data_IF_779767673787
#
_entry.id   IF_779767673787
#
_cell.length_a   1.000
_cell.length_b   1.000
_cell.length_c   1.000
_cell.angle_alpha   90.00
_cell.angle_beta   90.00
_cell.angle_gamma   90.00
#
_symmetry.space_group_name_H-M   'P 1'
#
loop_
_entity.id
_entity.type
_entity.pdbx_description
1 polymer ?
#
# COMPACT_ATOMS: atom_id res chain seq x y z
N UNK A 1 14.59 5.20 14.65
CA UNK A 1 13.97 4.35 15.78
C UNK A 1 12.28 4.29 15.68
N UNK A 2 11.75 3.31 15.86
CA UNK A 2 10.16 3.26 15.41
C UNK A 2 9.74 4.87 16.38
N UNK A 3 9.86 5.35 17.33
CA UNK A 3 9.48 6.20 17.92
C UNK A 3 9.89 7.40 16.67
N UNK A 4 11.24 7.68 16.27
CA UNK A 4 11.30 8.60 15.64
C UNK A 4 10.44 8.79 13.81
N UNK A 5 10.10 7.60 13.60
CA UNK A 5 9.50 7.20 12.36
C UNK A 5 7.58 7.45 12.83
N UNK A 6 7.32 7.55 14.19
CA UNK A 6 5.73 8.02 14.70
C UNK A 6 6.25 9.55 14.50
N UNK A 7 7.27 10.00 15.28
CA UNK A 7 7.39 11.47 14.72
C UNK A 7 7.06 12.15 13.58
N UNK A 8 8.00 11.63 12.53
CA UNK A 8 7.54 11.81 10.53
C UNK A 8 6.21 11.86 10.54
N UNK A 9 5.57 10.69 10.79
CA UNK A 9 4.19 10.48 10.76
C UNK A 9 3.58 11.32 11.20
N UNK A 10 3.30 11.69 12.32
CA UNK A 10 2.98 12.86 12.59
C UNK A 10 2.87 14.24 12.21
N UNK A 11 4.22 14.47 11.69
CA UNK A 11 4.81 15.73 10.97
C UNK A 11 3.40 15.81 10.03
N UNK A 12 3.82 14.86 9.24
CA UNK A 12 2.99 14.48 7.60
C UNK A 12 1.20 14.67 8.44
N UNK A 13 0.55 13.95 8.99
CA UNK A 13 -0.53 14.29 9.84
C UNK A 13 -0.66 15.66 10.07
N UNK A 14 0.04 16.78 10.21
CA UNK A 14 -0.54 17.78 10.87
C UNK A 14 0.24 19.21 9.51
N UNK A 15 1.01 18.49 8.97
CA UNK A 15 1.02 19.10 7.65
C UNK A 15 -0.35 19.33 6.17
N UNK A 16 -0.79 17.56 6.27
CA UNK A 16 -1.78 17.45 5.29
C UNK A 16 -3.17 17.29 6.13
N UNK A 17 -3.89 17.68 6.93
CA UNK A 17 -4.66 18.06 7.77
C UNK A 17 -5.58 16.72 7.38
N UNK A 18 -5.23 15.29 7.49
CA UNK A 18 -5.92 14.15 7.17
C UNK A 18 -5.12 13.26 7.80
N UNK A 19 -5.67 12.03 7.81
CA UNK A 19 -5.23 10.49 8.28
C UNK A 19 -4.41 9.43 7.34
N UNK A 20 -3.11 9.67 8.17
CA UNK A 20 -2.27 9.27 7.73
C UNK A 20 -1.60 7.86 8.43
N UNK A 21 -1.49 7.11 7.20
CA UNK A 21 -0.74 5.73 7.89
C UNK A 21 0.54 5.73 7.39
N UNK A 22 1.51 5.46 8.29
CA UNK A 22 2.85 4.92 8.10
C UNK A 22 3.04 3.40 8.34
N UNK A 23 3.90 2.56 7.50
CA UNK A 23 4.27 1.38 7.35
C UNK A 23 5.95 1.52 7.64
N UNK A 24 6.75 0.80 8.49
CA UNK A 24 8.07 0.48 8.28
C UNK A 24 8.52 -1.03 8.16
N UNK A 25 8.74 -1.74 6.96
CA UNK A 25 8.98 -3.17 7.04
C UNK A 25 10.23 -3.23 7.33
N UNK A 26 10.50 -3.24 8.60
CA UNK A 26 11.99 -3.80 9.03
C UNK A 26 12.66 -5.14 8.86
N UNK A 27 14.09 -5.37 9.16
CA UNK A 27 14.85 -6.70 9.22
C UNK A 27 14.58 -7.12 10.29
N UNK A 28 13.95 -6.80 11.31
CA UNK A 28 13.62 -7.21 12.87
C UNK A 28 12.22 -7.01 13.34
N UNK A 29 11.85 -6.15 12.82
CA UNK A 29 10.32 -5.91 13.70
C UNK A 29 9.57 -5.19 12.04
N UNK A 30 7.95 -5.02 12.47
CA UNK A 30 7.43 -4.22 11.67
C UNK A 30 7.02 -3.48 12.44
N UNK A 31 6.70 -2.11 12.17
CA UNK A 31 6.40 -0.71 12.98
C UNK A 31 5.03 -0.23 12.03
N UNK A 32 3.67 0.15 12.68
CA UNK A 32 2.78 0.83 11.80
C UNK A 32 2.69 1.62 12.83
N UNK A 33 2.46 3.04 12.10
CA UNK A 33 2.09 4.09 12.71
C UNK A 33 0.68 4.54 11.79
N UNK A 34 -0.05 5.28 13.06
CA UNK A 34 -1.75 5.65 12.38
C UNK A 34 -1.93 6.99 13.16
N UNK A 35 -2.40 7.70 12.40
CA UNK A 35 -2.45 9.55 12.78
C UNK A 35 -4.52 9.24 12.81
N UNK A 36 -5.04 9.26 13.02
CA UNK A 36 -6.59 9.39 12.85
C UNK A 36 -6.97 10.12 13.55
N UNK A 37 -8.02 11.47 12.81
CA UNK A 37 -8.92 12.41 14.21
C UNK A 37 -8.32 12.54 14.89
N UNK A 38 -6.32 13.05 14.59
CA UNK A 38 -5.25 13.66 15.52
C UNK A 38 -4.86 12.93 16.05
N UNK A 39 -5.54 11.54 16.74
CA UNK A 39 -5.16 10.49 17.64
C UNK A 39 -3.76 9.53 16.91
N UNK A 40 -3.02 9.45 17.43
CA UNK A 40 -2.03 8.26 16.80
C UNK A 40 -2.14 7.08 17.88
N UNK A 41 -1.93 5.86 17.22
CA UNK A 41 -1.43 4.54 17.35
C UNK A 41 -0.75 4.34 16.91
N UNK A 42 0.72 3.82 17.67
CA UNK A 42 1.51 3.14 16.99
C UNK A 42 1.39 1.79 18.05
N UNK A 43 1.71 0.37 16.66
CA UNK A 43 1.99 -0.57 16.67
C UNK A 43 3.56 -0.97 16.36
N UNK A 44 4.27 -1.60 17.49
CA UNK A 44 5.85 -2.15 17.22
C UNK A 44 5.79 -4.19 17.37
N UNK A 45 5.88 -4.30 16.38
CA UNK A 45 5.87 -6.38 16.64
C UNK A 45 7.18 -6.26 16.20
N UNK A 46 8.11 -6.93 17.12
CA UNK A 46 9.36 -7.21 17.14
C UNK A 46 9.77 -8.70 17.04
N UNK A 47 8.64 -9.32 16.88
CA UNK A 47 8.65 -10.43 16.64
C UNK A 47 8.32 -10.93 14.89
N UNK A 48 8.08 -9.58 13.91
CA UNK A 48 7.93 -10.09 13.08
C UNK A 48 8.94 -9.49 11.70
N UNK A 49 9.40 -9.46 10.99
CA UNK A 49 10.14 -8.62 9.83
C UNK A 49 10.84 -9.59 8.84
N UNK A 50 11.72 -9.32 7.77
CA UNK A 50 11.57 -9.60 6.67
C UNK A 50 13.32 -10.36 6.74
N UNK A 51 14.07 -10.44 7.68
CA UNK A 51 15.55 -10.86 8.36
C UNK A 51 15.20 -11.98 9.34
N UNK A 52 16.24 -11.80 10.40
CA UNK A 52 16.31 -13.04 11.36
C UNK A 52 14.99 -13.78 11.92
N UNK A 53 14.08 -12.61 11.82
CA UNK A 53 12.19 -12.93 12.43
C UNK A 53 11.41 -13.51 11.17
N UNK A 54 11.88 -13.64 10.16
CA UNK A 54 11.01 -13.80 8.99
C UNK A 54 10.45 -15.70 9.54
N UNK A 55 11.24 -16.02 10.03
CA UNK A 55 10.70 -17.51 10.90
C UNK A 55 9.26 -17.71 11.09
N UNK A 56 9.04 -16.16 11.78
CA UNK A 56 7.92 -16.43 13.22
C UNK A 56 6.75 -16.18 12.19
N UNK A 57 6.54 -15.70 11.03
CA UNK A 57 5.37 -15.55 10.19
C UNK A 57 4.72 -17.15 10.04
N UNK A 58 5.74 -18.18 10.21
CA UNK A 58 5.37 -19.81 9.75
C UNK A 58 4.46 -20.46 11.00
N UNK A 59 4.71 -19.59 11.91
CA UNK A 59 4.20 -20.33 13.37
C UNK A 59 2.51 -19.60 13.39
N UNK A 60 2.12 -18.50 12.96
CA UNK A 60 0.75 -17.80 12.43
C UNK A 60 0.56 -17.69 11.36
N UNK A 61 0.97 -17.71 10.46
CA UNK A 61 0.64 -18.10 8.91
C UNK A 61 0.70 -19.22 8.04
N UNK A 62 0.01 -19.68 7.65
CA UNK A 62 -0.35 -21.36 6.88
C UNK A 62 0.70 -20.83 5.47
N UNK A 63 1.02 -21.67 5.27
CA UNK A 63 1.51 -21.84 3.83
C UNK A 63 0.86 -21.39 3.08
N UNK A 64 -0.11 -22.01 3.00
CA UNK A 64 -1.52 -21.83 1.89
C UNK A 64 -1.82 -20.21 2.16
N UNK A 65 -1.84 -19.90 3.37
CA UNK A 65 -2.27 -18.00 3.05
C UNK A 65 -0.83 -17.05 2.26
N UNK A 66 0.06 -17.20 2.11
CA UNK A 66 1.31 -17.17 1.79
C UNK A 66 1.19 -16.97 0.35
N UNK A 67 0.55 -18.22 -0.29
CA UNK A 67 0.26 -18.98 -1.44
C UNK A 67 -0.52 -18.53 -2.31
N UNK A 68 -2.23 -18.04 -1.06
CA UNK A 68 -3.01 -17.23 -2.24
C UNK A 68 -2.44 -15.45 -2.99
N UNK A 69 -1.10 -14.95 -2.50
CA UNK A 69 -0.80 -13.87 -2.96
C UNK A 69 0.34 -14.35 -4.58
N UNK A 70 0.12 -15.32 -4.64
CA UNK A 70 1.01 -15.74 -5.87
C UNK A 70 0.36 -16.23 -7.11
N UNK A 71 0.80 -15.85 -8.13
CA UNK A 71 -0.13 -15.90 -9.47
C UNK A 71 0.23 -17.71 -9.65
N UNK A 72 1.21 -18.05 -9.52
CA UNK A 72 1.63 -20.03 -9.37
C UNK A 72 1.71 -20.37 -7.85
N UNK A 73 1.08 -21.25 -7.41
CA UNK A 73 1.03 -21.90 -6.18
C UNK A 73 2.73 -22.83 -6.27
N UNK A 74 3.14 -22.70 -4.95
CA UNK A 74 4.58 -23.28 -5.02
C UNK A 74 4.29 -23.99 -3.84
N UNK A 75 4.99 -25.24 -3.35
CA UNK A 75 5.07 -25.96 -2.59
C UNK A 75 5.13 -25.45 -1.22
N UNK A 76 4.80 -26.25 -0.29
CA UNK A 76 4.84 -25.79 1.48
C UNK A 76 6.27 -25.73 1.66
N UNK A 77 6.92 -26.62 1.34
CA UNK A 77 8.22 -27.17 1.51
C UNK A 77 9.38 -26.11 0.74
N UNK A 78 8.85 -25.34 -0.76
CA UNK A 78 9.90 -24.53 -0.66
C UNK A 78 9.45 -23.38 -0.18
N UNK A 79 8.36 -22.84 0.53
CA UNK A 79 7.98 -21.74 1.14
C UNK A 79 8.98 -21.77 2.55
N UNK A 80 8.89 -23.07 2.87
CA UNK A 80 9.61 -23.32 4.09
C UNK A 80 11.18 -22.61 4.15
N UNK A 81 11.35 -23.82 2.73
CA UNK A 81 13.04 -23.41 3.36
C UNK A 81 13.02 -22.01 2.30
N UNK A 82 12.61 -20.95 1.37
CA UNK A 82 12.84 -20.26 1.27
C UNK A 82 12.92 -19.10 2.14
N UNK A 83 12.12 -19.12 3.44
CA UNK A 83 11.91 -18.57 4.73
C UNK A 83 13.39 -18.50 5.60
N UNK A 84 13.64 -20.28 5.82
CA UNK A 84 14.65 -20.33 6.30
C UNK A 84 16.26 -20.20 5.55
N UNK A 85 16.39 -20.10 4.86
CA UNK A 85 17.24 -19.13 3.87
C UNK A 85 17.27 -17.78 3.98
N UNK A 86 16.27 -17.55 3.78
CA UNK A 86 16.21 -15.91 3.76
C UNK A 86 16.75 -15.62 5.44
N UNK A 87 16.57 -16.33 6.67
CA UNK A 87 16.68 -15.95 7.93
C UNK A 87 18.06 -16.27 8.24
N UNK A 88 18.87 -17.57 7.18
CA UNK A 88 20.29 -17.18 7.50
C UNK A 88 20.87 -16.22 6.22
N UNK A 89 20.42 -15.38 5.73
CA UNK A 89 20.99 -14.80 4.47
C UNK A 89 19.86 -13.53 4.49
N UNK A 90 20.00 -12.72 5.55
CA UNK A 90 18.93 -11.43 5.39
C UNK A 90 19.20 -10.24 4.35
N UNK A 91 20.30 -10.63 4.15
CA UNK A 91 20.50 -9.61 2.74
C UNK A 91 20.59 -9.78 1.39
N UNK A 92 20.19 -11.55 1.19
CA UNK A 92 20.39 -11.75 -0.17
C UNK A 92 18.64 -10.92 -0.82
N UNK A 93 19.45 -10.98 -1.60
CA UNK A 93 18.18 -10.44 -2.92
C UNK A 93 17.58 -11.22 -3.63
N UNK A 94 16.47 -11.66 -3.56
CA UNK A 94 15.50 -12.35 -4.79
C UNK A 94 16.35 -12.06 -6.27
N UNK A 95 16.81 -12.86 -6.89
CA UNK A 95 17.04 -13.21 -8.52
C UNK A 95 16.34 -13.40 -9.61
N UNK A 96 15.51 -13.86 -9.15
CA UNK A 96 14.31 -14.75 -9.65
C UNK A 96 12.81 -14.16 -9.40
N UNK A 97 12.08 -14.01 -10.78
CA UNK A 97 10.41 -13.67 -10.39
C UNK A 97 9.86 -14.14 -9.12
N UNK A 98 9.89 -15.81 -9.71
CA UNK A 98 9.67 -16.67 -8.15
C UNK A 98 9.88 -16.42 -7.00
N UNK A 99 11.17 -15.99 -6.31
CA UNK A 99 11.18 -15.57 -5.59
C UNK A 99 11.25 -14.07 -4.91
N UNK A 100 10.92 -13.20 -5.91
CA UNK A 100 10.63 -12.09 -5.46
C UNK A 100 9.35 -12.15 -4.95
N UNK A 101 8.41 -12.72 -6.27
CA UNK A 101 6.87 -12.68 -5.86
C UNK A 101 6.35 -13.06 -4.30
N UNK A 102 7.58 -14.68 -4.07
CA UNK A 102 7.48 -15.12 -2.75
C UNK A 102 7.85 -14.47 -1.89
N UNK A 103 9.14 -13.20 -1.53
CA UNK A 103 9.62 -12.42 -0.50
C UNK A 103 8.22 -11.11 -0.68
N UNK A 104 7.84 -11.11 -1.83
CA UNK A 104 6.74 -9.87 -1.15
C UNK A 104 5.09 -10.82 -0.79
N UNK A 105 5.43 -12.19 -1.13
CA UNK A 105 3.44 -12.54 -0.43
C UNK A 105 3.88 -13.14 0.88
N UNK A 106 5.46 -12.89 1.40
CA UNK A 106 5.54 -12.92 2.79
C UNK A 106 5.63 -12.11 3.11
N UNK A 107 5.98 -10.90 2.59
CA UNK A 107 5.46 -9.73 3.09
C UNK A 107 4.43 -8.72 3.18
N UNK A 108 3.37 -9.33 2.26
CA UNK A 108 1.83 -8.89 2.43
C UNK A 108 2.00 -9.41 4.30
N UNK A 109 1.37 -10.51 4.36
CA UNK A 109 1.12 -11.16 5.32
C UNK A 109 2.10 -10.74 7.06
N UNK A 110 3.40 -10.52 6.56
CA UNK A 110 3.53 -10.10 8.10
C UNK A 110 3.30 -8.26 8.30
N UNK A 111 3.15 -7.40 7.09
CA UNK A 111 2.52 -6.61 7.71
C UNK A 111 1.00 -6.36 7.90
N UNK A 112 0.36 -7.77 6.82
CA UNK A 112 -1.26 -7.47 7.90
C UNK A 112 -1.15 -8.57 9.51
N UNK A 113 -0.02 -9.15 9.94
CA UNK A 113 -0.21 -9.16 10.96
C UNK A 113 -0.14 -8.35 12.45
N UNK A 114 0.68 -7.26 11.81
CA UNK A 114 1.29 -5.95 12.15
C UNK A 114 0.11 -5.25 12.36
N UNK A 115 -1.06 -4.85 11.21
CA UNK A 115 -2.35 -4.43 11.00
C UNK A 115 -3.46 -5.11 11.73
N UNK A 116 -3.06 -6.08 11.88
CA UNK A 116 -4.74 -6.66 12.83
C UNK A 116 -5.22 -5.71 14.11
N UNK A 117 -4.08 -5.04 15.11
CA UNK A 117 -5.27 -4.55 16.03
C UNK A 117 -5.26 -2.82 15.74
N UNK A 118 -4.38 -2.50 14.77
CA UNK A 118 -4.48 -0.79 14.56
C UNK A 118 -5.50 -0.47 13.42
N UNK A 119 -5.80 -1.36 12.29
CA UNK A 119 -7.08 -1.06 11.27
C UNK A 119 -8.00 -1.83 11.11
N UNK A 120 -8.62 -2.92 12.95
CA UNK A 120 -9.60 -3.39 13.14
C UNK A 120 -10.43 -3.28 12.58
N UNK A 121 -10.82 -4.26 11.49
CA UNK A 121 -12.17 -4.31 10.23
C UNK A 121 -13.97 -3.91 10.69
N UNK A 122 -13.65 -3.42 12.45
CA UNK A 122 -14.93 -3.18 12.80
C UNK A 122 -15.75 -1.87 11.77
N UNK A 123 -16.65 -2.37 10.66
CA UNK A 123 -17.11 -1.42 9.84
C UNK A 123 -16.81 -0.01 9.24
N UNK A 124 -15.80 1.02 9.94
CA UNK A 124 -15.48 1.80 8.97
C UNK A 124 -13.60 1.91 8.91
N UNK A 125 -12.67 1.34 8.28
CA UNK A 125 -11.77 2.29 7.58
C UNK A 125 -11.87 3.56 7.56
N UNK A 126 -11.62 4.81 8.13
CA UNK A 126 -11.46 6.05 7.77
C UNK A 126 -10.79 5.94 7.01
N UNK A 127 -11.13 7.15 5.54
CA UNK A 127 -10.58 7.33 4.47
C UNK A 127 -9.27 8.19 4.58
N UNK A 128 -8.45 7.63 4.08
CA UNK A 128 -6.47 7.92 4.48
C UNK A 128 -6.46 9.04 3.49
N UNK A 129 -5.44 10.07 4.11
CA UNK A 129 -4.94 10.84 2.84
C UNK A 129 -3.87 10.75 2.28
N UNK A 130 -2.98 9.88 3.10
CA UNK A 130 -1.85 9.70 2.44
C UNK A 130 -1.18 8.29 2.76
N UNK A 131 -0.76 7.72 2.75
CA UNK A 131 0.31 6.67 3.12
C UNK A 131 1.47 6.87 2.91
N UNK A 132 2.50 6.21 4.05
CA UNK A 132 3.88 6.43 3.64
C UNK A 132 4.84 5.46 4.02
N UNK A 133 5.27 4.75 3.29
CA UNK A 133 6.40 3.31 3.31
C UNK A 133 8.08 3.97 3.66
N UNK A 134 8.37 3.09 4.83
CA UNK A 134 9.49 2.62 4.57
C UNK A 134 9.96 0.72 4.80
N UNK A 135 11.28 0.83 4.71
CA UNK A 135 12.03 -0.64 4.97
C UNK A 135 12.11 -1.37 3.56
N UNK A 136 13.55 -2.07 3.69
CA UNK A 136 14.03 -2.12 2.56
C UNK A 136 13.36 -3.09 1.97
N UNK A 137 12.43 -3.79 1.75
CA UNK A 137 11.78 -4.59 1.25
C UNK A 137 10.72 -3.68 0.36
N UNK A 138 10.34 -2.78 0.85
CA UNK A 138 9.47 -1.86 -0.21
C UNK A 138 9.95 -0.93 -0.75
N UNK A 139 11.37 -0.21 -0.13
CA UNK A 139 12.00 0.43 -1.05
C UNK A 139 12.94 0.02 -2.43
N UNK A 140 13.08 -1.41 -2.13
CA UNK A 140 13.85 -1.86 -3.17
C UNK A 140 13.31 -3.01 -4.58
N UNK A 141 11.86 -2.49 -4.22
CA UNK A 141 11.13 -3.29 -4.76
C UNK A 141 11.33 -3.59 -6.16
N UNK A 142 11.22 -4.04 -7.23
CA UNK A 142 11.06 -4.80 -8.48
C UNK A 142 10.45 -3.17 -9.41
N UNK A 143 9.75 -3.09 -8.98
CA UNK A 143 9.05 -1.72 -9.29
C UNK A 143 7.87 -1.17 -8.57
N UNK A 144 8.03 -0.01 -8.43
CA UNK A 144 7.14 0.70 -7.78
C UNK A 144 5.61 0.30 -7.53
N UNK A 145 5.35 -0.38 -8.61
CA UNK A 145 3.86 -1.03 -8.50
C UNK A 145 3.57 -2.44 -7.31
N UNK A 146 4.57 -3.23 -7.57
CA UNK A 146 5.00 -3.74 -6.66
C UNK A 146 5.24 -4.02 -5.47
N UNK A 147 6.07 -2.37 -4.64
CA UNK A 147 5.52 -2.07 -3.90
C UNK A 147 3.84 -1.74 -3.31
N UNK A 148 3.30 -0.59 -4.13
CA UNK A 148 2.35 -0.16 -3.37
C UNK A 148 1.25 -1.27 -3.80
N UNK A 149 1.65 -2.63 -4.95
CA UNK A 149 0.47 -3.26 -4.41
C UNK A 149 0.24 -4.12 -3.30
N UNK A 150 1.81 -4.36 -2.72
CA UNK A 150 1.94 -5.56 -1.55
C UNK A 150 0.65 -4.38 -0.46
N UNK A 151 1.47 -3.48 -0.25
CA UNK A 151 1.28 -2.03 0.39
C UNK A 151 -0.62 -2.31 0.62
N UNK A 152 -1.18 -2.18 -0.89
CA UNK A 152 -2.86 -1.92 -0.92
C UNK A 152 -3.19 -3.38 -0.41
N UNK A 153 -2.55 -4.62 -0.85
CA UNK A 153 -3.13 -5.79 -0.03
C UNK A 153 -3.13 -6.21 1.11
N UNK A 154 -2.36 -5.86 1.62
CA UNK A 154 -1.99 -5.95 3.22
C UNK A 154 -2.58 -5.19 4.22
N UNK A 155 -2.53 -3.60 3.58
CA UNK A 155 -2.98 -2.65 4.65
C UNK A 155 -4.52 -2.74 4.62
N UNK A 156 -5.15 -2.85 3.01
CA UNK A 156 -6.77 -2.67 2.84
C UNK A 156 -6.81 -0.67 2.94
N UNK A 157 -6.27 0.17 2.52
CA UNK A 157 -6.64 1.45 2.78
C UNK A 157 -7.98 1.65 1.58
N UNK A 158 -8.70 2.55 2.71
CA UNK A 158 -9.66 3.45 1.79
C UNK A 158 -9.68 4.87 1.63
N UNK A 159 -10.38 5.14 0.61
CA UNK A 159 -10.76 6.68 0.17
C UNK A 159 -9.60 7.24 -1.09
N UNK A 160 -9.23 8.49 -1.11
CA UNK A 160 -8.31 9.09 -1.87
C UNK A 160 -7.41 9.64 -1.34
N UNK A 161 -5.86 8.74 -1.63
CA UNK A 161 -4.64 9.07 -0.83
C UNK A 161 -3.86 9.26 -1.48
N UNK A 162 -2.61 10.06 -1.13
CA UNK A 162 -1.12 9.72 -2.39
C UNK A 162 0.18 8.46 -1.07
N UNK A 163 0.28 8.23 -2.07
CA UNK A 163 1.45 7.14 -1.52
C UNK A 163 2.73 7.78 -2.09
N UNK A 164 3.63 7.96 -0.89
CA UNK A 164 5.33 8.15 -0.56
C UNK A 164 5.83 7.04 0.35
N UNK A 165 7.16 7.01 -1.02
CA UNK A 165 8.36 6.12 -0.14
C UNK A 165 9.60 6.33 -0.22
N UNK A 166 9.87 6.03 0.84
CA UNK A 166 11.12 6.54 1.26
C UNK A 166 12.54 5.90 1.24
N UNK A 167 12.68 6.07 -0.52
CA UNK A 167 13.50 5.15 -0.98
C UNK A 167 14.80 5.26 -0.62
N UNK A 168 15.32 6.60 0.39
CA UNK A 168 16.61 6.94 0.84
C UNK A 168 16.78 6.21 2.20
N UNK A 169 15.61 6.01 2.78
CA UNK A 169 15.60 5.63 4.33
C UNK A 169 16.14 6.68 5.34
N UNK A 170 15.56 8.41 4.65
CA UNK A 170 16.11 9.22 5.74
C UNK A 170 15.15 9.26 6.45
N UNK A 171 13.39 8.80 6.65
CA UNK A 171 12.87 9.27 7.63
C UNK A 171 12.91 9.71 8.98
N UNK A 172 13.01 8.14 9.54
CA UNK A 172 13.43 8.22 10.71
C UNK A 172 14.86 8.92 11.34
N UNK A 173 15.61 9.48 10.11
CA UNK A 173 16.89 10.69 10.98
C UNK A 173 16.30 11.92 10.90
N UNK A 174 14.87 12.05 10.04
CA UNK A 174 14.31 13.18 9.58
C UNK A 174 13.17 13.33 10.96
N UNK A 175 12.91 12.43 11.67
CA UNK A 175 12.09 12.04 12.58
C UNK A 175 12.45 12.75 13.82
N UNK A 176 14.11 12.51 14.13
CA UNK A 176 14.43 12.54 15.15
C UNK A 176 15.02 14.23 14.80
N UNK A 177 15.01 15.03 14.16
CA UNK A 177 16.01 16.21 13.77
C UNK A 177 14.13 16.98 13.79
N UNK A 178 13.23 16.77 13.55
CA UNK A 178 11.61 17.56 13.19
C UNK A 178 11.96 18.14 14.71
N UNK A 179 11.62 17.55 16.32
CA UNK A 179 11.69 18.65 17.06
C UNK A 179 12.17 19.85 17.64
N UNK A 180 13.42 19.62 17.02
CA UNK A 180 15.03 20.74 17.07
C UNK A 180 14.95 21.38 15.73
N UNK A 181 14.92 21.02 14.68
CA UNK A 181 15.09 21.78 13.58
C UNK A 181 13.63 21.40 12.33
N UNK A 182 12.83 21.59 12.41
CA UNK A 182 11.24 21.56 11.40
C UNK A 182 12.00 21.88 9.83
N UNK A 183 12.79 23.50 9.51
CA UNK A 183 13.19 23.96 8.52
C UNK A 183 13.78 22.87 7.71
N UNK A 184 14.92 22.16 8.25
CA UNK A 184 15.64 20.89 7.54
C UNK A 184 14.47 19.79 7.34
N UNK A 185 13.66 19.44 7.54
CA UNK A 185 12.67 18.73 7.40
C UNK A 185 11.61 19.09 6.40
N UNK A 186 11.49 20.29 6.18
CA UNK A 186 10.78 20.19 4.92
C UNK A 186 11.35 20.48 3.59
N UNK A 187 12.71 21.20 4.14
CA UNK A 187 13.65 21.43 2.75
C UNK A 187 14.33 19.94 2.55
N UNK A 188 14.21 19.12 2.77
CA UNK A 188 14.08 17.40 2.90
C UNK A 188 13.11 17.57 2.10
N UNK A 189 12.16 17.00 2.25
CA UNK A 189 11.05 17.01 1.44
C UNK A 189 10.47 17.62 0.48
N UNK A 190 10.70 19.09 0.39
CA UNK A 190 11.10 19.73 -1.05
C UNK A 190 11.65 19.30 -1.97
N UNK A 191 13.08 18.73 -1.56
CA UNK A 191 14.13 18.83 -2.41
C UNK A 191 13.93 17.04 -2.78
N UNK A 192 12.46 16.52 -2.75
CA UNK A 192 12.33 15.53 -3.31
C UNK A 192 13.13 13.75 -2.30
N UNK A 193 13.07 14.41 -1.31
CA UNK A 193 13.78 13.09 -0.24
C UNK A 193 13.06 11.39 -0.32
N UNK A 194 11.71 12.14 -0.90
CA UNK A 194 10.70 11.17 -0.94
C UNK A 194 10.04 10.71 -2.11
N UNK A 195 9.79 9.35 -2.58
CA UNK A 195 9.33 8.70 -4.14
C UNK A 195 7.93 9.31 -4.10
N UNK A 196 7.26 10.25 -4.73
CA UNK A 196 6.22 10.24 -4.89
C UNK A 196 5.59 9.03 -6.20
N UNK A 197 4.99 7.84 -5.31
CA UNK A 197 4.17 7.20 -6.35
C UNK A 197 3.31 7.22 -6.93
N UNK A 198 2.66 8.14 -6.35
CA UNK A 198 0.83 8.91 -7.07
C UNK A 198 -0.18 8.82 -6.12
N UNK A 199 -1.19 8.69 -6.71
CA UNK A 199 -2.58 8.30 -5.88
C UNK A 199 -3.10 7.29 -6.12
N UNK A 200 -3.65 6.76 -5.29
CA UNK A 200 -4.99 5.61 -4.88
C UNK A 200 -6.43 6.10 -4.66
N UNK A 201 -7.66 5.48 -5.47
CA UNK A 201 -8.53 5.44 -5.34
C UNK A 201 -9.25 4.06 -5.17
N UNK A 202 -9.25 4.01 -3.31
CA UNK A 202 -9.82 2.90 -3.06
C UNK A 202 -11.33 2.71 -2.88
N UNK A 203 -12.12 2.81 -3.43
CA UNK A 203 -13.44 2.63 -2.77
C UNK A 203 -13.86 1.30 -2.20
N UNK A 204 -14.51 1.57 -0.91
CA UNK A 204 -15.11 0.27 -0.19
C UNK A 204 -16.86 0.07 -0.88
N UNK A 205 -16.85 -0.93 -0.60
CA UNK A 205 -18.38 -1.47 -1.33
C UNK A 205 -18.09 -2.93 -1.76
N UNK A 206 -18.92 -3.61 -1.68
CA UNK A 206 -19.65 -5.31 -2.40
C UNK A 206 -20.13 -4.95 -3.32
N UNK A 207 -20.12 -5.99 -4.50
CA UNK A 207 -21.03 -6.42 -5.83
C UNK A 207 -20.44 -7.68 -6.60
N UNK A 208 -21.40 -8.15 -7.69
CA UNK A 208 -20.65 -9.50 -7.92
C UNK A 208 -19.77 -8.82 -8.70
N UNK A 209 -17.99 -9.56 -9.08
CA UNK A 209 -17.27 -9.60 -9.99
C UNK A 209 -17.45 -9.48 -11.00
N UNK A 210 -16.51 -7.92 -11.62
CA UNK A 210 -16.65 -7.71 -13.14
C UNK A 210 -18.20 -6.68 -13.19
N UNK A 211 -19.23 -6.54 -12.26
CA UNK A 211 -19.75 -5.43 -12.20
C UNK A 211 -19.28 -4.05 -12.14
N UNK A 212 -19.44 -2.59 -12.67
CA UNK A 212 -18.68 -1.78 -12.45
C UNK A 212 -18.98 -1.58 -10.96
N UNK A 213 -17.90 -0.54 -10.47
CA UNK A 213 -17.64 -0.30 -9.10
C UNK A 213 -17.82 1.32 -9.18
N UNK A 214 -16.50 1.73 -10.02
CA UNK A 214 -16.69 3.34 -10.30
C UNK A 214 -16.16 3.67 -11.32
N UNK A 215 -16.73 5.09 -11.77
CA UNK A 215 -16.74 5.46 -13.20
C UNK A 215 -15.59 6.78 -12.49
N UNK A 216 -14.42 7.02 -13.35
CA UNK A 216 -13.43 8.16 -12.75
C UNK A 216 -13.39 8.66 -14.14
N UNK A 217 -13.16 10.22 -14.43
CA UNK A 217 -13.31 10.84 -15.44
C UNK A 217 -11.96 12.41 -15.39
N UNK A 218 -11.48 12.24 -15.92
CA UNK A 218 -10.10 12.89 -15.88
C UNK A 218 -9.95 14.20 -16.89
N UNK A 219 -9.78 15.15 -16.43
CA UNK A 219 -9.82 16.66 -16.95
C UNK A 219 -8.33 16.65 -16.90
N UNK A 220 -7.30 16.80 -18.33
CA UNK A 220 -6.25 16.93 -18.19
C UNK A 220 -6.00 18.53 -19.16
N UNK A 221 -5.73 19.26 -18.67
CA UNK A 221 -5.28 20.82 -19.57
C UNK A 221 -5.11 20.80 -20.87
N UNK A 222 -5.99 20.78 -22.13
CA UNK A 222 -6.21 20.80 -23.86
C UNK A 222 -6.33 19.48 -23.96
N UNK A 223 -6.55 18.60 -23.06
CA UNK A 223 -7.13 17.23 -24.07
C UNK A 223 -8.36 16.90 -23.53
N UNK A 224 -8.75 15.37 -24.53
CA UNK A 224 -10.31 15.24 -23.92
C UNK A 224 -10.86 14.73 -22.88
N UNK A 225 -12.36 14.80 -21.98
CA UNK A 225 -11.84 14.17 -20.94
C UNK A 225 -11.65 12.50 -21.29
N UNK A 226 -10.71 12.18 -20.41
CA UNK A 226 -10.77 10.17 -20.28
C UNK A 226 -11.50 10.22 -19.60
N UNK A 227 -12.75 8.84 -19.82
CA UNK A 227 -13.53 8.49 -18.94
C UNK A 227 -13.47 7.02 -18.54
N UNK A 228 -12.89 6.43 -17.34
CA UNK A 228 -12.66 4.74 -17.59
C UNK A 228 -13.70 4.38 -16.53
N UNK A 229 -14.05 3.09 -16.44
CA UNK A 229 -14.67 2.58 -15.68
C UNK A 229 -14.46 1.02 -15.44
N UNK A 230 -14.14 1.26 -13.93
CA UNK A 230 -13.08 0.07 -13.11
C UNK A 230 -13.95 -0.75 -12.58
N UNK A 231 -14.26 -2.37 -12.90
CA UNK A 231 -15.14 -3.36 -12.00
C UNK A 231 -14.58 -3.82 -11.25
N UNK A 232 -15.39 -4.42 -9.97
CA UNK A 232 -15.29 -4.61 -8.68
C UNK A 232 -14.61 -5.94 -9.05
N UNK A 233 -13.34 -6.03 -8.10
CA UNK A 233 -12.50 -6.99 -8.26
C UNK A 233 -11.30 -6.70 -9.57
N UNK A 234 -11.43 -5.42 -9.81
CA UNK A 234 -9.90 -5.12 -10.71
C UNK A 234 -9.23 -4.20 -10.16
N UNK A 235 -8.14 -3.85 -10.48
CA UNK A 235 -7.06 -2.34 -10.23
C UNK A 235 -6.88 -2.40 -11.72
N UNK A 236 -7.19 -0.88 -11.78
CA UNK A 236 -6.60 0.22 -12.81
C UNK A 236 -5.54 1.14 -12.74
N UNK A 237 -4.73 1.64 -13.75
CA UNK A 237 -3.61 2.60 -13.57
C UNK A 237 -3.76 3.57 -14.61
N UNK A 238 -3.72 4.24 -14.68
CA UNK A 238 -3.79 5.53 -15.27
C UNK A 238 -2.81 6.69 -15.27
N UNK A 239 -2.51 6.52 -16.20
CA UNK A 239 -0.71 7.21 -16.29
C UNK A 239 -0.94 9.26 -15.88
N UNK A 240 -0.31 9.50 -15.27
CA UNK A 240 -0.40 10.85 -14.80
C UNK A 240 0.75 11.21 -14.54
N UNK A 241 1.49 12.13 -15.49
CA UNK A 241 3.34 12.08 -15.21
C UNK A 241 3.48 12.98 -14.51
N UNK A 242 4.72 13.20 -13.48
CA UNK A 242 5.56 13.83 -12.82
C UNK A 242 5.16 15.45 -13.14
N UNK A 243 4.84 16.13 -12.08
CA UNK A 243 4.84 17.79 -12.80
C UNK A 243 3.82 18.07 -13.61
N UNK A 244 2.87 17.27 -14.42
CA UNK A 244 1.57 17.27 -14.41
C UNK A 244 0.11 17.57 -13.72
N UNK A 245 -0.74 18.13 -13.54
CA UNK A 245 -2.06 17.75 -12.67
C UNK A 245 -3.72 17.83 -13.78
N UNK A 246 -4.36 16.48 -13.11
CA UNK A 246 -5.83 16.75 -13.59
C UNK A 246 -7.09 16.81 -12.87
N UNK A 247 -7.48 17.79 -13.23
CA UNK A 247 -8.96 17.47 -12.27
C UNK A 247 -9.64 16.12 -12.57
N UNK A 248 -9.97 15.25 -11.40
CA UNK A 248 -10.47 14.03 -11.37
C UNK A 248 -11.60 14.08 -10.82
N UNK A 249 -12.83 13.66 -11.26
CA UNK A 249 -13.98 13.76 -11.18
C UNK A 249 -14.42 11.62 -10.61
N UNK A 250 -14.71 11.33 -9.64
CA UNK A 250 -14.77 10.07 -8.82
C UNK A 250 -16.42 9.91 -8.48
N UNK A 251 -16.87 9.17 -9.45
CA UNK A 251 -18.28 8.59 -9.39
C UNK A 251 -18.53 7.36 -8.52
N UNK A 252 -18.51 7.00 -7.18
CA UNK A 252 -18.86 5.24 -7.21
C UNK A 252 -20.20 4.61 -7.65
N UNK A 253 -20.11 3.95 -7.68
CA UNK A 253 -21.61 3.07 -7.68
C UNK A 253 -22.51 3.18 -6.36
N UNK A 254 -24.23 2.97 -6.35
CA UNK A 254 -24.77 3.37 -5.21
C UNK A 254 -23.62 2.20 -4.03
N UNK A 255 -23.35 1.25 -4.20
CA UNK A 255 -23.14 0.28 -2.67
C UNK A 255 -21.70 0.93 -2.89
N UNK A 256 -20.83 1.76 -2.56
CA UNK A 256 -19.28 1.91 -2.72
C UNK A 256 -19.64 3.35 -2.54
N UNK A 257 -18.22 3.77 -1.59
CA UNK A 257 -18.39 4.72 -1.32
C UNK A 257 -16.17 5.07 -1.22
N UNK A 258 -16.44 6.06 -1.21
CA UNK A 258 -14.58 6.85 -1.37
C UNK A 258 -14.10 7.76 -0.38
N UNK A 259 -14.96 7.47 0.62
CA UNK A 259 -14.83 8.46 1.98
C UNK A 259 -15.48 9.80 2.19
N UNK A 260 -16.70 9.87 1.12
CA UNK A 260 -17.84 10.55 1.16
C UNK A 260 -19.29 10.46 1.43
N UNK A 261 -19.43 9.10 1.44
CA UNK A 261 -20.73 8.75 1.70
C UNK A 261 -21.06 8.25 0.11
N UNK A 262 -21.72 6.68 0.67
CA UNK A 262 -22.26 6.08 -0.13
C UNK A 262 -22.87 6.92 -1.53
N UNK A 263 -21.97 6.01 -3.32
CA UNK A 263 -22.33 6.70 -4.22
C UNK A 263 -22.35 7.92 -4.67
N UNK A 264 -21.82 8.98 -3.61
CA UNK A 264 -21.82 10.55 -3.41
C UNK A 264 -20.28 10.96 -4.25
N UNK A 265 -20.58 11.24 -5.71
CA UNK A 265 -18.87 11.67 -6.38
C UNK A 265 -18.52 12.45 -5.77
N UNK A 266 -17.14 13.01 -6.16
CA UNK A 266 -16.32 13.44 -5.62
C UNK A 266 -15.26 13.94 -6.88
N UNK A 267 -14.84 15.32 -6.91
CA UNK A 267 -13.86 16.12 -7.76
C UNK A 267 -13.11 16.69 -7.05
N UNK A 268 -11.69 16.55 -7.51
CA UNK A 268 -10.16 16.62 -6.72
C UNK A 268 -9.57 16.84 -7.66
N UNK A 269 -8.46 17.99 -7.57
CA UNK A 269 -7.05 18.11 -8.71
C UNK A 269 -6.27 16.84 -8.17
N UNK A 270 -5.73 16.10 -8.86
CA UNK A 270 -4.51 15.07 -8.70
C UNK A 270 -3.27 15.63 -9.12
N UNK A 271 -1.98 15.05 -8.92
CA UNK A 271 -0.82 15.56 -9.34
C UNK A 271 -0.28 13.85 -9.77
N UNK A 272 0.53 14.27 -10.78
CA UNK A 272 1.76 13.07 -11.23
C UNK A 272 2.22 12.77 -10.39
N UNK A 273 2.29 11.16 -10.30
CA UNK A 273 3.41 11.06 -9.86
C UNK A 273 3.74 9.25 -10.51
N UNK A 274 5.16 8.43 -9.82
CA UNK A 274 5.57 7.68 -10.94
C UNK A 274 4.65 6.62 -11.45
N UNK A 275 3.62 6.24 -10.49
CA UNK A 275 2.63 5.32 -11.28
C UNK A 275 1.11 6.21 -11.95
N UNK A 276 1.52 7.45 -11.41
CA UNK A 276 0.44 8.33 -11.95
C UNK A 276 -0.96 7.73 -10.81
N UNK A 277 -2.32 7.56 -11.39
CA UNK A 277 -2.88 7.39 -10.69
C UNK A 277 -3.83 5.98 -10.45
N UNK A 278 -3.97 5.18 -9.35
CA UNK A 278 -4.46 4.01 -9.27
C UNK A 278 -6.02 3.80 -8.77
N UNK A 279 -6.55 3.25 -9.50
CA UNK A 279 -7.94 2.78 -8.89
C UNK A 279 -8.04 1.44 -8.59
N UNK A 280 -8.09 1.14 -7.33
CA UNK A 280 -8.20 0.08 -6.46
C UNK A 280 -9.81 -0.59 -6.14
N UNK A 281 -10.52 -1.14 -7.03
CA UNK A 281 -12.22 -1.30 -7.15
C UNK A 281 -11.98 -2.64 -6.43
N UNK A 282 -11.15 -3.39 -6.04
CA UNK A 282 -11.15 -4.82 -5.79
C UNK A 282 -11.76 -5.15 -4.12
N UNK A 283 -12.37 -4.21 -3.52
CA UNK A 283 -13.30 -4.46 -2.20
C UNK A 283 -12.51 -4.60 -1.20
N UNK A 284 -12.97 -4.01 -0.26
CA UNK A 284 -12.81 -3.60 1.50
C UNK A 284 -13.56 -4.45 2.69
N UNK A 285 -13.30 -6.15 2.85
CA UNK A 285 -11.51 -6.42 2.67
C UNK A 285 -11.95 -7.12 0.98
N UNK A 286 -10.59 -7.43 0.34
CA UNK A 286 -10.37 -7.75 -0.53
C UNK A 286 -11.04 -9.38 -0.77
N UNK A 287 -11.65 -9.87 -1.52
CA UNK A 287 -12.58 -11.45 -1.03
C UNK A 287 -11.49 -12.14 -2.10
N UNK A 288 -10.10 -13.19 -1.27
CA UNK A 288 -9.79 -14.06 -1.72
C UNK A 288 -10.60 -15.64 -1.70
N UNK A 289 -11.50 -15.61 -0.16
CA UNK A 289 -12.29 -16.94 -0.29
C UNK A 289 -12.87 -17.27 -1.44
N UNK A 290 -12.29 -17.16 -2.91
CA UNK A 290 -13.15 -17.97 -4.21
C UNK A 290 -12.19 -19.16 -4.90
N UNK A 291 -12.65 -19.68 -5.53
CA UNK A 291 -11.71 -20.72 -6.18
C UNK A 291 -10.43 -20.42 -6.36
N UNK A 292 -9.72 -21.27 -5.73
CA UNK A 292 -8.27 -20.76 -5.65
C UNK A 292 -7.67 -20.77 -7.27
N UNK A 293 -7.80 -21.03 -8.02
CA UNK A 293 -7.69 -20.45 -9.94
C UNK A 293 -8.07 -19.45 -10.38
N UNK A 294 -8.82 -18.94 -9.46
CA UNK A 294 -9.42 -17.55 -9.42
C UNK A 294 -8.85 -16.50 -9.12
N UNK A 295 -8.97 -16.77 -7.69
CA UNK A 295 -7.58 -16.26 -7.15
C UNK A 295 -6.26 -15.73 -7.73
N UNK A 296 -5.52 -17.33 -8.12
CA UNK A 296 -4.14 -16.76 -8.86
C UNK A 296 -4.48 -16.03 -10.19
N UNK A 297 -5.45 -16.72 -11.14
CA UNK A 297 -5.50 -15.36 -12.47
C UNK A 297 -6.01 -14.18 -12.12
N UNK A 298 -6.34 -13.47 -10.63
CA UNK A 298 -6.88 -12.12 -10.18
C UNK A 298 -5.44 -11.71 -9.99
N UNK A 299 -4.80 -12.78 -9.18
CA UNK A 299 -2.90 -11.96 -8.31
C UNK A 299 -2.32 -11.72 -9.98
N UNK A 300 -2.33 -12.46 -11.18
CA UNK A 300 -1.80 -12.45 -12.12
C UNK A 300 -2.03 -10.63 -12.88
N UNK A 301 -3.63 -10.99 -12.77
CA UNK A 301 -4.17 -9.77 -13.61
C UNK A 301 -3.15 -8.70 -12.48
N UNK A 302 -3.48 -8.35 -11.47
CA UNK A 302 -2.94 -7.17 -10.83
C UNK A 302 -1.10 -6.97 -10.92
N UNK A 303 -0.63 -8.06 -10.46
CA UNK A 303 0.64 -7.82 -11.22
C UNK A 303 0.88 -7.51 -12.33
N UNK A 304 -0.18 -7.93 -13.51
CA UNK A 304 0.38 -6.95 -14.73
C UNK A 304 -0.41 -6.00 -15.10
N UNK A 305 -0.93 -5.42 -14.32
CA UNK A 305 -1.41 -3.76 -14.28
C UNK A 305 -0.92 -2.81 -13.64
N UNK A 306 -0.04 -3.46 -12.48
CA UNK A 306 0.78 -2.37 -11.60
C UNK A 306 2.42 -2.76 -11.41
N UNK A 307 2.72 -4.14 -11.93
CA UNK A 307 4.30 -4.92 -11.58
C UNK A 307 5.24 -4.58 -12.55
N UNK A 308 4.37 -3.81 -13.75
CA UNK A 308 4.99 -3.31 -14.77
C UNK A 308 4.89 -4.58 -16.33
#
# INVERSE_FOLDING_TARGET
TAHAFAAIIQYFAALHRGNVLGIDLGSSKVALVSVINDKTSITVRSDLGMGHTAVNCLTVVSPADINRWLPDPISEDEIINWVQNKVLYPQTIPTSEKAVLLEYAIAREMIRLAADQPLSLEANVPAFRLLVAHGATLTNAPSIGHAVLTLLDALEPTGIFSVLIDKQGVLPALGTIAPHDPLVVVQSLENGALLNAGWVIAPVGKTTLGQKAVTVTIELPDERPLQVNVEYGGIERIPLAPGKSAKVTIKPERRFDIGFGYGKKKTVTLFGGMLGIVIDARGRPINLKRKKATVHQLVQQWLQVLGD
#
